data_IF_766191737253
#
_entry.id   IF_766191737253
#
_cell.length_a   1.000
_cell.length_b   1.000
_cell.length_c   1.000
_cell.angle_alpha   90.00
_cell.angle_beta   90.00
_cell.angle_gamma   90.00
#
_symmetry.space_group_name_H-M   'P 1'
#
loop_
_entity.id
_entity.type
_entity.pdbx_description
1 polymer ?
#
# COMPACT_ATOMS: atom_id res chain seq x y z
N UNK A 1 -17.86 29.84 -34.77
CA UNK A 1 -16.72 30.66 -34.84
C UNK A 1 -16.08 30.45 -32.99
N UNK A 2 -14.51 30.25 -33.06
CA UNK A 2 -14.22 30.68 -31.30
C UNK A 2 -14.07 31.87 -31.39
N UNK A 3 -13.95 32.24 -29.71
CA UNK A 3 -13.07 33.41 -29.57
C UNK A 3 -12.42 33.56 -28.37
N UNK A 4 -11.56 33.02 -27.07
CA UNK A 4 -10.85 33.14 -26.16
C UNK A 4 -10.79 34.46 -25.75
N UNK A 5 -10.51 34.77 -24.47
CA UNK A 5 -9.16 35.72 -24.28
C UNK A 5 -10.08 36.50 -22.77
N UNK A 6 -9.00 35.87 -21.53
CA UNK A 6 -7.73 36.70 -20.91
C UNK A 6 -8.36 38.25 -19.72
N UNK A 7 -8.26 38.23 -19.22
CA UNK A 7 -7.84 39.39 -17.94
C UNK A 7 -7.33 38.58 -16.31
N UNK A 8 -6.47 39.07 -16.17
CA UNK A 8 -5.48 39.05 -14.97
C UNK A 8 -5.02 41.41 -15.50
N UNK A 9 -4.46 41.56 -14.45
CA UNK A 9 -4.33 41.53 -12.90
C UNK A 9 -4.79 42.56 -12.37
N UNK A 10 -4.13 42.56 -10.57
CA UNK A 10 -3.50 43.71 -10.50
C UNK A 10 -3.11 43.53 -8.92
N UNK A 11 -1.81 43.73 -8.50
CA UNK A 11 -1.43 43.91 -7.02
C UNK A 11 -1.35 45.52 -6.86
N UNK A 12 -1.18 46.13 -5.82
CA UNK A 12 -0.94 47.25 -4.83
C UNK A 12 -0.96 47.08 -3.73
N UNK A 13 0.29 46.92 -3.35
CA UNK A 13 1.17 47.01 -2.22
C UNK A 13 0.56 48.97 -1.60
N UNK A 14 0.34 49.20 -0.11
CA UNK A 14 1.43 50.03 0.70
C UNK A 14 0.28 49.96 1.96
N UNK A 15 1.36 50.01 2.79
CA UNK A 15 1.44 51.06 4.46
C UNK A 15 0.46 51.56 4.71
N UNK A 16 0.84 50.74 6.36
CA UNK A 16 1.03 52.05 7.41
C UNK A 16 1.70 51.65 8.20
N UNK A 17 2.87 52.36 9.10
CA UNK A 17 3.44 52.33 9.91
C UNK A 17 2.43 52.73 11.29
N UNK A 18 3.28 52.26 12.88
CA UNK A 18 3.78 52.82 13.55
C UNK A 18 3.49 52.31 14.91
N UNK A 19 4.13 52.04 15.34
CA UNK A 19 4.85 52.36 17.11
C UNK A 19 3.99 51.53 18.14
N UNK A 20 5.49 51.48 19.34
CA UNK A 20 5.07 51.69 20.39
C UNK A 20 5.00 50.04 21.80
N UNK A 21 5.63 49.78 21.94
CA UNK A 21 5.34 48.89 23.39
C UNK A 21 6.47 47.93 23.65
N UNK A 22 7.54 48.34 24.17
CA UNK A 22 8.61 47.96 25.22
C UNK A 22 7.79 46.91 26.31
N UNK A 23 7.64 45.72 26.11
CA UNK A 23 7.34 44.75 27.08
C UNK A 23 8.97 43.75 26.81
N UNK A 24 9.50 43.89 27.63
CA UNK A 24 10.42 43.47 28.84
C UNK A 24 10.76 41.54 29.01
N UNK A 25 11.78 41.42 28.84
CA UNK A 25 12.20 40.08 28.84
C UNK A 25 11.83 39.25 29.97
N UNK A 26 11.09 38.13 29.65
CA UNK A 26 10.85 36.81 30.66
C UNK A 26 10.96 35.72 29.90
N UNK A 27 11.85 35.02 29.18
CA UNK A 27 12.34 34.03 30.65
C UNK A 27 11.56 32.82 30.12
N UNK A 28 12.21 31.86 29.53
CA UNK A 28 11.77 30.79 29.19
C UNK A 28 12.52 30.62 27.47
N UNK A 29 13.25 30.39 26.72
CA UNK A 29 14.05 29.29 26.72
C UNK A 29 12.80 28.58 26.51
N UNK A 30 11.84 28.49 25.43
CA UNK A 30 11.02 27.14 24.90
C UNK A 30 11.74 26.28 24.07
N UNK A 31 12.11 25.37 25.69
CA UNK A 31 13.08 24.13 25.37
C UNK A 31 12.09 23.42 24.09
N UNK A 32 13.38 22.80 23.66
CA UNK A 32 13.45 21.78 22.96
C UNK A 32 12.50 20.51 23.23
N UNK A 33 11.42 21.22 24.14
CA UNK A 33 10.27 20.31 24.55
C UNK A 33 9.18 19.76 22.86
N UNK A 34 8.99 18.81 23.10
CA UNK A 34 8.26 18.23 21.38
C UNK A 34 6.83 18.30 21.90
N UNK A 35 6.27 19.24 20.75
CA UNK A 35 4.84 19.13 21.19
C UNK A 35 3.79 18.03 21.55
N UNK A 36 3.56 17.52 23.29
CA UNK A 36 2.94 16.63 23.00
C UNK A 36 1.74 16.88 22.71
N UNK A 37 0.94 17.13 22.45
CA UNK A 37 -0.22 17.07 21.77
C UNK A 37 -0.09 16.75 19.93
N UNK A 38 1.06 17.30 19.28
CA UNK A 38 1.48 16.50 18.31
C UNK A 38 2.19 15.34 18.01
N UNK A 39 2.54 15.06 19.12
CA UNK A 39 3.82 13.54 19.14
C UNK A 39 2.27 12.11 19.52
N UNK A 40 1.34 13.12 20.35
CA UNK A 40 -0.31 11.99 20.90
C UNK A 40 -0.72 11.90 19.38
N UNK A 41 -1.04 12.82 18.62
CA UNK A 41 -1.30 12.95 17.11
C UNK A 41 -0.78 11.95 16.13
N UNK A 42 1.21 11.98 16.29
CA UNK A 42 1.95 11.45 15.36
C UNK A 42 1.82 9.74 16.12
N UNK A 43 1.70 9.46 17.42
CA UNK A 43 1.59 8.38 18.15
C UNK A 43 -0.11 7.90 17.70
N UNK A 44 -0.64 8.66 17.46
CA UNK A 44 -1.79 7.83 16.82
C UNK A 44 -2.17 7.86 15.77
N UNK A 45 -1.47 8.25 14.56
CA UNK A 45 -0.92 8.10 13.20
C UNK A 45 0.01 7.13 13.08
N UNK A 46 1.00 6.62 13.81
CA UNK A 46 2.34 6.04 13.66
C UNK A 46 1.61 4.69 13.71
N UNK A 47 1.81 3.69 13.16
CA UNK A 47 1.25 2.19 13.10
C UNK A 47 2.38 2.11 14.30
N UNK A 48 2.27 1.58 15.41
CA UNK A 48 2.96 1.22 16.74
C UNK A 48 3.66 0.55 16.10
N UNK A 49 5.08 0.06 15.62
CA UNK A 49 5.80 -1.03 15.72
C UNK A 49 5.69 -2.32 14.93
N UNK A 50 5.09 -2.18 13.74
CA UNK A 50 5.44 -3.12 12.62
C UNK A 50 5.93 -2.54 11.19
N UNK A 51 7.08 -2.68 10.96
CA UNK A 51 7.10 -2.67 9.45
C UNK A 51 6.34 -3.61 8.53
N UNK A 52 4.92 -3.13 8.44
CA UNK A 52 3.66 -3.67 7.66
C UNK A 52 4.41 -2.79 6.25
N UNK A 53 6.12 -3.15 5.98
CA UNK A 53 6.09 -3.24 4.61
C UNK A 53 5.50 -4.09 3.85
N UNK A 54 4.69 -3.87 2.81
CA UNK A 54 4.02 -4.45 2.01
C UNK A 54 5.20 -5.32 0.76
N UNK A 55 5.95 -4.75 1.50
CA UNK A 55 7.33 -5.73 0.93
C UNK A 55 7.33 -6.85 1.10
N UNK A 56 6.96 -8.38 0.60
CA UNK A 56 7.96 -9.77 0.55
C UNK A 56 8.48 -9.98 2.07
N UNK A 57 6.76 -10.77 2.67
CA UNK A 57 7.94 -11.80 3.31
C UNK A 57 7.16 -11.81 5.02
N UNK A 58 6.74 -13.06 5.15
CA UNK A 58 6.21 -13.66 6.55
C UNK A 58 4.59 -13.17 7.06
N UNK A 59 3.91 -12.77 6.71
CA UNK A 59 2.69 -12.10 6.93
C UNK A 59 1.68 -13.64 7.01
N UNK A 60 1.84 -14.36 6.53
CA UNK A 60 1.21 -15.60 5.92
C UNK A 60 1.56 -16.81 6.07
N UNK A 61 1.56 -17.28 7.53
CA UNK A 61 2.18 -18.81 7.95
C UNK A 61 2.59 -19.73 7.07
N UNK A 62 3.90 -19.46 6.24
CA UNK A 62 4.51 -20.43 6.01
C UNK A 62 4.08 -20.79 4.39
N UNK A 63 3.21 -19.69 4.49
CA UNK A 63 2.66 -19.71 2.93
C UNK A 63 3.14 -18.99 1.69
N UNK A 64 3.50 -20.27 1.07
CA UNK A 64 4.48 -19.82 -0.25
C UNK A 64 3.75 -19.21 -1.58
N UNK A 65 4.00 -18.43 -2.22
CA UNK A 65 3.23 -17.78 -3.23
C UNK A 65 4.46 -18.20 -4.11
N UNK A 66 3.76 -18.72 -5.35
CA UNK A 66 4.18 -19.55 -6.63
C UNK A 66 3.58 -18.99 -7.90
N UNK A 67 4.61 -18.61 -8.56
CA UNK A 67 4.12 -17.72 -9.82
C UNK A 67 3.68 -19.39 -10.84
N UNK A 68 2.99 -19.50 -11.80
CA UNK A 68 2.52 -20.52 -12.52
C UNK A 68 2.74 -19.40 -14.05
N UNK A 69 3.73 -20.11 -14.73
CA UNK A 69 4.04 -19.49 -16.13
C UNK A 69 3.50 -20.59 -17.01
N UNK A 70 2.45 -20.35 -18.00
CA UNK A 70 2.19 -21.72 -18.84
C UNK A 70 2.22 -21.05 -20.68
N UNK A 71 2.67 -21.94 -21.20
CA UNK A 71 2.21 -21.37 -22.78
C UNK A 71 1.08 -21.30 -23.15
N UNK A 72 0.93 -20.79 -24.28
CA UNK A 72 -0.23 -19.57 -24.36
C UNK A 72 -1.54 -20.36 -24.36
N UNK A 73 -1.31 -21.44 -25.21
CA UNK A 73 -2.18 -22.83 -25.50
C UNK A 73 -3.15 -23.37 -24.33
N UNK A 74 -1.99 -23.58 -23.64
CA UNK A 74 -2.43 -24.39 -22.31
C UNK A 74 -2.68 -23.80 -21.80
N UNK A 75 -2.56 -21.85 -21.56
CA UNK A 75 -3.57 -20.95 -20.31
C UNK A 75 -4.64 -20.82 -21.55
N UNK A 76 -5.27 -21.31 -22.13
CA UNK A 76 -6.56 -21.20 -22.73
C UNK A 76 -7.35 -21.99 -22.51
N UNK A 77 -6.43 -23.40 -23.03
CA UNK A 77 -7.22 -24.70 -22.16
C UNK A 77 -7.56 -25.08 -20.76
N UNK A 78 -6.94 -24.36 -19.83
CA UNK A 78 -7.07 -24.56 -18.66
C UNK A 78 -8.73 -23.16 -18.27
N UNK A 79 -8.38 -22.05 -18.87
CA UNK A 79 -9.65 -21.55 -19.00
C UNK A 79 -10.87 -21.96 -19.26
N UNK A 80 -10.61 -22.62 -20.23
CA UNK A 80 -12.38 -23.24 -20.96
C UNK A 80 -12.27 -24.55 -19.91
N UNK A 81 -11.89 -25.22 -19.17
CA UNK A 81 -11.74 -26.20 -18.49
C UNK A 81 -12.06 -25.70 -16.73
N UNK A 82 -11.89 -24.58 -16.34
CA UNK A 82 -12.40 -23.84 -15.22
C UNK A 82 -13.77 -23.00 -15.54
N UNK A 83 -14.07 -22.58 -16.47
CA UNK A 83 -15.08 -21.88 -16.82
C UNK A 83 -16.21 -23.30 -17.22
N UNK A 84 -16.05 -24.87 -17.56
CA UNK A 84 -16.64 -26.15 -17.74
C UNK A 84 -16.87 -25.83 -15.89
N UNK A 85 -15.93 -26.26 -15.30
CA UNK A 85 -16.20 -26.75 -14.15
C UNK A 85 -16.52 -25.44 -13.13
N UNK A 86 -17.04 -24.38 -13.21
CA UNK A 86 -17.26 -23.14 -12.40
C UNK A 86 -16.19 -22.79 -11.77
N UNK A 87 -14.97 -23.00 -11.71
CA UNK A 87 -14.22 -22.22 -10.62
C UNK A 87 -12.86 -21.70 -11.36
N UNK A 88 -11.93 -20.43 -10.78
CA UNK A 88 -11.45 -20.21 -11.34
C UNK A 88 -10.36 -20.92 -12.09
N UNK A 89 -9.41 -20.01 -12.92
CA UNK A 89 -8.39 -21.12 -13.24
C UNK A 89 -7.29 -21.26 -12.33
N UNK A 90 -6.97 -20.02 -11.48
CA UNK A 90 -5.74 -20.20 -10.42
C UNK A 90 -6.20 -21.42 -9.43
N UNK A 91 -7.64 -21.56 -9.18
CA UNK A 91 -8.17 -22.45 -8.42
C UNK A 91 -8.16 -23.96 -8.52
N UNK A 92 -8.63 -24.06 -10.11
CA UNK A 92 -8.43 -25.18 -10.86
C UNK A 92 -6.79 -25.46 -10.75
N UNK A 93 -6.17 -24.76 -11.55
CA UNK A 93 -4.56 -25.38 -11.10
C UNK A 93 -4.13 -25.57 -10.38
N UNK A 94 -4.19 -25.00 -8.64
CA UNK A 94 -4.25 -25.30 -7.65
C UNK A 94 -4.79 -26.62 -6.99
N UNK A 95 -5.62 -26.89 -7.63
CA UNK A 95 -6.28 -28.88 -6.78
C UNK A 95 -5.80 -29.43 -8.06
N UNK A 96 -5.25 -29.41 -9.58
CA UNK A 96 -4.51 -30.15 -9.89
C UNK A 96 -2.95 -30.41 -9.09
N UNK A 97 -2.35 -29.85 -8.96
CA UNK A 97 -0.94 -29.50 -8.27
C UNK A 97 -1.00 -30.89 -6.64
N UNK A 98 -2.29 -30.52 -6.34
CA UNK A 98 -2.76 -30.80 -5.01
C UNK A 98 -2.88 -32.55 -5.39
N UNK A 99 -4.05 -32.39 -6.41
CA UNK A 99 -4.05 -34.31 -6.52
C UNK A 99 -3.06 -34.43 -7.26
N UNK A 100 -2.35 -34.07 -7.27
CA UNK A 100 -1.26 -34.51 -8.51
C UNK A 100 0.08 -34.86 -7.49
N UNK A 101 0.25 -34.09 -6.30
CA UNK A 101 1.54 -34.20 -5.39
C UNK A 101 1.02 -35.51 -4.14
N UNK A 102 -0.57 -35.43 -3.95
CA UNK A 102 -1.27 -36.79 -3.65
C UNK A 102 -0.94 -38.30 -3.60
N UNK A 103 -0.89 -38.02 -4.86
CA UNK A 103 -1.40 -39.13 -6.22
C UNK A 103 0.43 -39.99 -5.85
N UNK A 104 1.74 -39.24 -6.14
CA UNK A 104 2.82 -38.91 -6.05
C UNK A 104 2.91 -39.53 -5.20
N UNK A 105 3.15 -39.04 -3.66
CA UNK A 105 3.20 -39.40 -1.74
C UNK A 105 2.08 -40.38 -2.06
N UNK A 106 1.55 -41.21 -2.45
CA UNK A 106 0.85 -42.62 -2.12
C UNK A 106 1.26 -43.79 -2.89
N UNK A 107 2.03 -43.14 -3.97
CA UNK A 107 3.33 -44.52 -4.88
C UNK A 107 4.35 -44.38 -4.36
N UNK A 108 5.10 -43.09 -3.97
CA UNK A 108 6.13 -43.40 -3.39
C UNK A 108 6.29 -44.55 -2.15
N UNK A 109 5.17 -44.38 -1.01
CA UNK A 109 4.72 -45.09 0.37
C UNK A 109 5.01 -46.24 0.12
N UNK A 110 4.50 -46.70 -1.07
CA UNK A 110 3.90 -48.05 -1.94
C UNK A 110 5.55 -48.81 -2.46
N UNK A 111 6.81 -48.44 -2.13
CA UNK A 111 7.87 -48.84 -2.74
C UNK A 111 8.58 -49.16 -1.74
#
# INVERSE_FOLDING_TARGET
MLFTGRSRPSVKAADDAANAGRHRTEGQEQEDRPDEDLESYLAALSPEGDPESTGSGRRFGGAQVYQLRLPLMANEQLRELAAHHQTSPMALAQEWVLQRLEWESQHLHRR
#
